data_IF_183931518128
#
_entry.id   IF_183931518128
#
_cell.length_a   1.000
_cell.length_b   1.000
_cell.length_c   1.000
_cell.angle_alpha   90.00
_cell.angle_beta   90.00
_cell.angle_gamma   90.00
#
_symmetry.space_group_name_H-M   'P 1'
#
loop_
_entity.id
_entity.type
_entity.pdbx_description
1 polymer ?
#
# COMPACT_ATOMS: atom_id res chain seq x y z
N UNK A 1 -3.19 -0.31 -7.20
CA UNK A 1 -4.65 -0.69 -8.15
C UNK A 1 -5.10 0.09 -9.45
N UNK A 2 -4.77 -0.36 -10.71
CA UNK A 2 -5.35 0.41 -12.19
C UNK A 2 -5.02 -0.94 -13.01
N UNK A 3 -5.38 -1.52 -13.16
CA UNK A 3 -5.10 -2.41 -14.87
C UNK A 3 -5.55 -1.62 -15.99
N UNK A 4 -6.36 -0.35 -16.12
CA UNK A 4 -7.30 -0.62 -17.07
C UNK A 4 -7.37 1.16 -17.28
N UNK A 5 -6.60 1.88 -17.44
CA UNK A 5 -6.66 3.85 -17.61
C UNK A 5 -7.50 4.35 -16.10
N UNK A 6 -7.48 3.83 -15.15
CA UNK A 6 -8.66 4.16 -14.05
C UNK A 6 -7.42 5.53 -13.74
N UNK A 7 -7.78 7.06 -13.36
CA UNK A 7 -7.20 7.92 -12.89
C UNK A 7 -7.31 7.57 -11.09
N UNK A 8 -6.02 6.83 -10.67
CA UNK A 8 -6.04 6.64 -9.19
C UNK A 8 -5.86 7.71 -8.20
N UNK A 9 -5.91 7.64 -6.80
CA UNK A 9 -5.44 8.31 -5.98
C UNK A 9 -4.41 9.28 -6.04
N UNK A 10 -3.42 8.02 -6.24
CA UNK A 10 -2.24 9.11 -6.48
C UNK A 10 -2.12 10.54 -7.86
N UNK A 11 -2.55 10.07 -8.81
CA UNK A 11 -2.78 10.37 -10.22
C UNK A 11 -3.97 12.30 -9.56
N UNK A 12 -4.33 11.77 -8.99
CA UNK A 12 -5.41 12.87 -8.11
C UNK A 12 -4.90 14.04 -7.21
N UNK A 13 -3.92 13.00 -6.50
CA UNK A 13 -3.07 14.10 -5.87
C UNK A 13 -2.01 15.07 -6.47
N UNK A 14 -1.02 14.40 -7.35
CA UNK A 14 -0.78 14.81 -8.55
C UNK A 14 -1.57 15.60 -9.22
N UNK A 15 -2.51 15.62 -9.78
CA UNK A 15 -3.04 16.45 -10.85
C UNK A 15 -3.71 18.28 -9.84
N UNK A 16 -4.08 17.59 -8.71
CA UNK A 16 -4.69 18.31 -7.55
C UNK A 16 -3.35 19.55 -7.31
N UNK A 17 -1.69 18.97 -6.90
CA UNK A 17 -0.76 20.09 -7.07
C UNK A 17 -0.16 20.20 -8.11
N UNK A 18 -0.58 19.94 -9.46
CA UNK A 18 -0.35 20.65 -10.64
C UNK A 18 0.85 19.93 -11.44
N UNK A 19 1.19 18.73 -10.62
CA UNK A 19 2.17 17.77 -11.00
C UNK A 19 1.56 16.87 -11.95
N UNK A 20 2.24 16.40 -13.14
CA UNK A 20 2.10 15.59 -14.01
C UNK A 20 2.95 14.02 -14.00
N UNK A 21 2.31 13.25 -14.53
CA UNK A 21 3.65 11.89 -14.52
C UNK A 21 3.64 10.91 -15.82
N UNK A 22 4.50 10.49 -16.17
CA UNK A 22 4.61 9.48 -17.45
C UNK A 22 4.56 8.06 -16.47
N UNK A 23 3.38 7.13 -17.39
CA UNK A 23 3.06 5.98 -16.95
C UNK A 23 4.23 4.90 -17.73
N UNK A 24 5.36 4.33 -17.19
CA UNK A 24 5.97 3.43 -17.86
C UNK A 24 5.31 1.76 -18.03
N UNK A 25 5.09 1.41 -16.77
CA UNK A 25 4.29 0.53 -16.56
C UNK A 25 3.21 0.55 -15.96
N UNK A 26 2.20 -0.42 -15.89
CA UNK A 26 1.06 -0.82 -15.05
C UNK A 26 0.81 -2.00 -14.76
N UNK A 27 0.51 -2.24 -12.80
CA UNK A 27 0.41 -3.50 -12.24
C UNK A 27 -0.51 -3.58 -11.65
N UNK A 28 -1.37 -4.38 -11.66
CA UNK A 28 -2.74 -4.75 -10.45
C UNK A 28 -1.89 -5.18 -9.12
N UNK A 29 -1.28 -5.50 -8.97
CA UNK A 29 -0.12 -6.00 -7.43
C UNK A 29 0.84 -5.35 -7.11
N UNK A 30 1.08 -4.65 -5.92
CA UNK A 30 2.25 -4.33 -5.87
C UNK A 30 3.22 -5.18 -5.03
N UNK A 31 3.50 -6.34 -5.09
CA UNK A 31 4.28 -7.12 -5.23
C UNK A 31 5.28 -7.22 -6.70
N UNK A 32 4.78 -7.20 -7.52
CA UNK A 32 5.43 -6.73 -9.28
C UNK A 32 6.34 -5.84 -9.08
N UNK A 33 6.19 -4.72 -7.87
CA UNK A 33 7.15 -3.04 -8.35
C UNK A 33 8.55 -3.39 -8.22
N UNK A 34 9.41 -4.72 -7.06
CA UNK A 34 10.66 -4.57 -7.45
C UNK A 34 11.44 -5.05 -8.78
N UNK A 35 10.45 -6.16 -9.10
CA UNK A 35 10.89 -6.53 -10.60
C UNK A 35 11.04 -5.40 -11.64
N UNK A 36 9.65 -4.29 -11.77
CA UNK A 36 9.84 -3.38 -12.32
C UNK A 36 10.59 -2.11 -12.52
N UNK A 37 11.00 -2.14 -11.24
CA UNK A 37 11.97 -0.98 -10.63
C UNK A 37 13.39 -1.08 -10.84
N UNK A 38 13.77 -2.46 -10.14
CA UNK A 38 15.30 -3.00 -9.71
C UNK A 38 15.53 -2.52 -11.54
N UNK A 39 16.95 -1.80 -11.44
CA UNK A 39 17.54 -1.58 -12.59
C UNK A 39 17.10 -0.35 -13.69
N UNK A 40 15.57 0.48 -13.50
CA UNK A 40 15.48 1.21 -14.13
C UNK A 40 15.90 2.59 -13.26
N UNK A 41 15.05 3.40 -14.20
CA UNK A 41 15.57 4.73 -13.32
C UNK A 41 14.07 5.74 -13.20
N UNK A 42 13.40 4.25 -13.34
CA UNK A 42 11.88 4.94 -12.88
C UNK A 42 11.39 4.48 -10.96
N UNK A 43 9.92 5.56 -11.51
CA UNK A 43 10.16 5.58 -9.15
C UNK A 43 8.25 5.35 -9.59
N UNK A 44 8.09 5.17 -8.19
CA UNK A 44 6.43 4.45 -8.37
C UNK A 44 5.74 5.49 -6.47
N UNK A 45 4.94 5.69 -6.80
CA UNK A 45 4.17 5.81 -5.35
C UNK A 45 2.81 4.68 -4.29
N UNK A 46 3.33 4.04 -3.54
CA UNK A 46 2.52 2.91 -3.32
C UNK A 46 2.61 2.94 -1.36
N UNK A 47 1.34 2.30 -0.91
CA UNK A 47 1.43 2.90 0.47
C UNK A 47 2.81 2.07 1.53
N UNK A 48 3.22 3.66 2.40
CA UNK A 48 4.11 2.96 3.38
C UNK A 48 4.63 1.42 3.74
N UNK A 49 3.45 0.91 3.93
CA UNK A 49 3.70 -0.37 4.54
C UNK A 49 3.97 -1.58 3.30
N UNK A 50 3.80 -1.19 2.12
CA UNK A 50 4.20 -1.92 1.32
C UNK A 50 5.77 -1.46 0.66
N UNK A 51 6.08 -0.06 0.71
CA UNK A 51 7.40 0.28 0.16
C UNK A 51 8.30 -0.44 1.36
N UNK A 52 8.05 -0.60 2.48
CA UNK A 52 8.74 -0.94 4.04
C UNK A 52 9.18 -1.84 3.53
N UNK A 53 7.76 -3.29 2.83
CA UNK A 53 8.55 -4.43 2.75
C UNK A 53 9.01 -4.58 1.27
N UNK A 54 9.24 -3.75 0.61
CA UNK A 54 9.78 -3.78 -0.70
C UNK A 54 11.54 -3.56 -0.97
N UNK A 55 11.51 -2.78 0.43
CA UNK A 55 13.24 -2.28 0.61
C UNK A 55 13.95 -3.53 1.55
N UNK A 56 12.83 -4.29 2.57
CA UNK A 56 13.08 -5.47 2.74
C UNK A 56 13.90 -6.94 2.14
N UNK A 57 13.52 -6.38 1.35
CA UNK A 57 13.21 -7.63 -0.18
C UNK A 57 14.39 -7.35 -1.37
N UNK A 58 14.66 -6.17 -1.19
CA UNK A 58 15.28 -5.20 -2.65
C UNK A 58 16.03 -4.45 -2.14
N UNK A 59 16.96 -3.77 -3.47
CA UNK A 59 17.87 -2.87 -3.44
C UNK A 59 17.04 -1.61 -3.55
N UNK A 60 16.14 -1.25 -3.44
CA UNK A 60 15.05 -0.26 -3.61
C UNK A 60 14.96 0.59 -2.34
N UNK A 61 14.88 2.09 -2.56
CA UNK A 61 15.24 3.37 -1.11
C UNK A 61 13.34 3.77 -1.36
N UNK A 62 13.03 3.86 -0.24
CA UNK A 62 11.98 4.71 -0.26
C UNK A 62 11.78 6.75 -0.09
N UNK A 63 11.14 7.03 -0.20
CA UNK A 63 11.21 8.59 -0.19
C UNK A 63 10.42 9.01 0.30
N UNK A 64 10.06 10.53 0.92
CA UNK A 64 8.81 11.30 1.23
C UNK A 64 7.77 11.20 0.16
N UNK A 65 6.69 11.25 -0.03
CA UNK A 65 5.85 11.57 -0.96
C UNK A 65 5.56 13.05 -1.53
N UNK A 66 5.71 13.47 -3.14
CA UNK A 66 5.63 15.03 -3.15
C UNK A 66 4.42 15.60 -2.91
N UNK A 67 3.77 14.86 -2.91
CA UNK A 67 2.18 15.57 -2.59
C UNK A 67 2.07 14.66 -1.24
N UNK A 68 0.59 15.48 -0.14
CA UNK A 68 -0.09 14.53 0.52
C UNK A 68 -1.32 14.06 0.04
N UNK A 69 -1.24 13.01 0.38
CA UNK A 69 -2.23 11.98 0.05
C UNK A 69 -3.39 11.18 1.11
N UNK A 70 -4.39 11.48 0.99
CA UNK A 70 -5.30 10.72 2.11
C UNK A 70 -4.86 9.36 2.69
N UNK A 71 -4.89 9.25 3.68
CA UNK A 71 -4.74 8.42 5.01
C UNK A 71 -6.25 7.13 4.38
N UNK A 72 -5.74 6.02 4.63
CA UNK A 72 -7.04 5.02 4.87
C UNK A 72 -7.34 3.82 5.83
N UNK A 73 -7.74 3.56 6.32
CA UNK A 73 -8.24 2.47 7.13
C UNK A 73 -7.85 0.90 6.83
N UNK A 74 -7.96 0.05 7.62
CA UNK A 74 -7.94 -1.55 7.06
C UNK A 74 -8.38 -1.86 8.01
N UNK A 75 -9.47 -2.61 8.03
CA UNK A 75 -10.29 -3.44 8.33
C UNK A 75 -10.80 -4.68 8.09
N UNK A 76 -10.83 -5.33 9.60
CA UNK A 76 -11.14 -7.09 9.88
C UNK A 76 -12.68 -7.19 8.77
N UNK A 77 -12.70 -7.28 8.00
CA UNK A 77 -14.33 -8.22 7.29
C UNK A 77 -14.58 -8.86 7.85
N UNK A 78 -15.73 -9.67 8.77
CA UNK A 78 -16.01 -10.95 9.40
C UNK A 78 -18.02 -11.09 8.82
N UNK A 79 -17.75 -12.38 9.01
CA UNK A 79 -19.51 -13.04 8.02
C UNK A 79 -20.67 -12.17 9.11
N UNK A 80 -21.69 -11.76 8.86
CA UNK A 80 -22.69 -11.30 9.87
C UNK A 80 -22.95 -12.47 10.65
N UNK A 81 -23.45 -12.37 11.90
CA UNK A 81 -23.46 -13.21 12.97
C UNK A 81 -22.62 -14.01 13.57
N UNK A 82 -21.40 -13.85 13.27
CA UNK A 82 -19.97 -14.15 13.50
C UNK A 82 -19.82 -13.49 14.80
N UNK A 83 -20.72 -13.02 15.79
CA UNK A 83 -20.12 -12.13 16.84
C UNK A 83 -20.05 -13.00 18.15
N UNK A 84 -20.64 -14.66 18.19
CA UNK A 84 -20.30 -15.45 19.47
C UNK A 84 -19.15 -16.53 19.10
N UNK A 85 -18.58 -16.66 17.96
CA UNK A 85 -17.88 -16.99 17.42
C UNK A 85 -16.01 -16.65 18.41
N UNK A 86 -16.19 -17.73 19.65
CA UNK A 86 -14.77 -17.31 20.34
C UNK A 86 -13.33 -17.27 19.73
N UNK A 87 -13.54 -18.25 18.86
CA UNK A 87 -12.44 -18.66 18.14
C UNK A 87 -11.83 -17.20 16.94
N UNK A 88 -12.88 -17.16 16.10
CA UNK A 88 -12.61 -15.76 15.06
C UNK A 88 -12.27 -14.53 16.37
N UNK A 89 -12.97 -14.40 16.88
CA UNK A 89 -12.79 -13.36 18.33
C UNK A 89 -11.38 -13.44 18.67
N UNK A 90 -10.64 -14.49 19.13
CA UNK A 90 -9.80 -14.52 19.07
C UNK A 90 -8.50 -14.28 17.74
N UNK A 91 -8.84 -15.09 16.92
CA UNK A 91 -7.88 -14.46 15.86
C UNK A 91 -7.71 -13.06 15.40
N UNK A 92 -9.04 -12.56 15.66
CA UNK A 92 -8.78 -11.16 15.27
C UNK A 92 -8.36 -9.99 16.04
N UNK A 93 -8.15 -10.48 17.60
CA UNK A 93 -7.42 -9.81 18.76
C UNK A 93 -5.89 -9.87 18.60
N UNK A 94 -5.57 -11.16 18.14
CA UNK A 94 -4.42 -11.41 17.81
C UNK A 94 -3.64 -10.67 16.20
N UNK A 95 -4.49 -10.56 15.47
CA UNK A 95 -4.06 -10.29 14.03
C UNK A 95 -4.24 -8.74 14.49
N UNK A 96 -4.63 -7.76 15.00
CA UNK A 96 -4.77 -6.89 15.59
C UNK A 96 -3.47 -6.23 16.29
N UNK A 97 -3.15 -6.75 17.21
CA UNK A 97 -2.17 -6.82 18.44
C UNK A 97 -0.90 -7.29 17.44
N UNK A 98 -0.88 -8.43 16.86
CA UNK A 98 0.05 -8.50 15.66
C UNK A 98 0.73 -7.35 15.13
N UNK A 99 -0.20 -6.62 14.03
CA UNK A 99 -0.29 -5.81 13.28
C UNK A 99 -0.32 -3.87 14.29
N UNK A 100 -0.51 -4.25 15.15
CA UNK A 100 -0.14 -3.00 16.33
C UNK A 100 1.33 -2.72 16.59
N UNK A 101 2.45 -3.93 17.10
CA UNK A 101 3.38 -4.52 17.37
C UNK A 101 4.41 -4.32 15.69
N UNK A 102 4.13 -4.82 14.74
CA UNK A 102 4.29 -4.85 13.58
C UNK A 102 4.84 -3.13 12.81
N UNK A 103 3.50 -2.46 12.77
CA UNK A 103 3.20 -1.49 12.09
C UNK A 103 3.60 0.00 12.88
N UNK A 104 3.73 -0.63 13.99
CA UNK A 104 3.99 0.60 14.67
C UNK A 104 5.77 0.98 14.50
N UNK A 105 5.64 1.59 13.66
CA UNK A 105 6.86 1.99 12.50
C UNK A 105 6.98 3.46 12.78
N UNK A 106 7.24 4.18 13.92
CA UNK A 106 7.54 5.52 13.86
C UNK A 106 8.20 5.89 12.83
#
# INVERSE_FOLDING_TARGET
>A
MSSGGFVGIVDEGLNAAGYKRSIRASTSHFAAVPFLLVGSVSITTVPTHAARAMERVSTLKTFACPVALPSYDLEIGTRVGSKHDSTLQTVKALIIELVEQSFCLS
#
